data_IF_854682174375
#
_entry.id   IF_854682174375
#
_cell.length_a   1.000
_cell.length_b   1.000
_cell.length_c   1.000
_cell.angle_alpha   90.00
_cell.angle_beta   90.00
_cell.angle_gamma   90.00
#
_symmetry.space_group_name_H-M   'P 1'
#
loop_
_entity.id
_entity.type
_entity.pdbx_description
1 polymer ?
#
# COMPACT_ATOMS: atom_id res chain seq x y z
N UNK A 1 25.22 -1.43 1.64
CA UNK A 1 24.93 -3.26 0.70
C UNK A 1 23.99 -3.48 2.38
N UNK A 2 22.59 -2.81 1.68
CA UNK A 2 21.54 -3.94 2.16
C UNK A 2 20.50 -5.08 1.45
N UNK A 3 20.37 -6.06 2.19
CA UNK A 3 19.45 -7.15 1.10
C UNK A 3 18.08 -7.01 1.13
N UNK A 4 18.08 -7.00 -0.26
CA UNK A 4 17.02 -7.43 -0.87
C UNK A 4 15.86 -8.72 -0.36
N UNK A 5 14.65 -7.97 0.08
CA UNK A 5 13.70 -9.24 0.45
C UNK A 5 12.81 -9.24 -0.12
N UNK A 6 12.60 -9.80 -1.39
CA UNK A 6 11.25 -10.37 -1.79
C UNK A 6 10.55 -10.88 -1.52
N UNK A 7 9.14 -10.19 -1.52
CA UNK A 7 7.82 -11.33 -1.32
C UNK A 7 7.22 -10.89 -2.46
N UNK A 8 7.27 -12.20 -3.00
CA UNK A 8 5.54 -12.22 -4.01
C UNK A 8 4.81 -12.73 -3.18
N UNK A 9 3.60 -12.34 -3.37
CA UNK A 9 2.02 -12.39 -2.72
C UNK A 9 1.48 -12.12 -3.50
N UNK A 10 1.20 -13.55 -4.31
CA UNK A 10 -0.14 -13.68 -5.77
C UNK A 10 -1.38 -13.15 -4.94
N UNK A 11 -2.45 -11.99 -5.89
CA UNK A 11 -3.76 -12.18 -5.38
C UNK A 11 -4.31 -12.94 -5.85
N UNK A 12 -5.27 -13.94 -5.29
CA UNK A 12 -6.55 -14.86 -5.13
C UNK A 12 -7.53 -14.04 -5.37
N UNK A 13 -7.70 -13.85 -6.77
CA UNK A 13 -9.39 -14.12 -7.05
C UNK A 13 -9.40 -15.11 -7.24
N UNK A 14 -10.89 -15.24 -6.69
CA UNK A 14 -12.23 -16.33 -6.59
C UNK A 14 -13.21 -15.49 -6.84
N UNK A 15 -14.24 -15.91 -7.98
CA UNK A 15 -15.06 -15.39 -8.61
C UNK A 15 -16.62 -16.17 -7.87
N UNK A 16 -17.32 -15.16 -7.49
CA UNK A 16 -18.81 -15.49 -7.15
C UNK A 16 -19.42 -16.43 -8.69
N UNK A 17 -19.64 -18.06 -7.76
CA UNK A 17 -20.98 -17.96 -8.42
C UNK A 17 -21.64 -19.02 -7.60
N UNK A 18 -23.05 -18.99 -7.57
CA UNK A 18 -24.32 -20.05 -7.54
C UNK A 18 -24.38 -20.53 -6.39
N UNK A 19 -25.27 -20.73 -5.44
CA UNK A 19 -26.92 -20.31 -5.63
C UNK A 19 -27.30 -22.07 -5.82
N UNK A 20 -27.39 -22.73 -4.32
CA UNK A 20 -28.28 -24.14 -4.48
C UNK A 20 -28.81 -24.17 -2.92
N UNK A 21 -30.09 -23.90 -3.26
CA UNK A 21 -31.24 -24.05 -2.08
C UNK A 21 -31.54 -25.48 -1.95
N UNK A 22 -30.74 -26.56 -1.46
CA UNK A 22 -31.14 -27.98 -1.53
C UNK A 22 -31.81 -28.26 -0.01
N UNK A 23 -32.85 -28.29 0.69
CA UNK A 23 -34.00 -28.24 1.81
C UNK A 23 -34.11 -29.68 0.71
N UNK A 24 -33.35 -30.96 1.48
CA UNK A 24 -33.31 -31.91 1.70
C UNK A 24 -33.28 -32.75 2.98
N UNK A 25 -34.43 -32.75 3.37
CA UNK A 25 -34.83 -33.13 4.51
C UNK A 25 -34.92 -35.01 4.77
N UNK A 26 -33.57 -35.49 4.44
CA UNK A 26 -33.30 -36.75 4.80
C UNK A 26 -33.84 -37.41 5.80
N UNK A 27 -35.08 -37.87 6.02
CA UNK A 27 -35.57 -38.74 6.95
C UNK A 27 -34.85 -40.20 6.24
N UNK A 28 -33.74 -40.00 7.68
CA UNK A 28 -33.22 -41.38 7.54
C UNK A 28 -33.86 -42.24 8.83
N UNK A 29 -34.41 -43.16 8.23
CA UNK A 29 -35.52 -44.29 9.32
C UNK A 29 -33.98 -45.24 10.27
N UNK A 30 -33.67 -44.77 10.98
CA UNK A 30 -32.90 -45.82 11.50
C UNK A 30 -33.54 -47.18 12.38
N UNK A 31 -33.38 -47.96 11.83
CA UNK A 31 -33.93 -49.40 12.01
C UNK A 31 -32.93 -49.93 13.03
N UNK A 32 -32.63 -50.52 13.03
CA UNK A 32 -31.86 -51.68 14.13
C UNK A 32 -30.93 -51.60 15.12
N UNK A 33 -31.11 -51.63 16.37
CA UNK A 33 -30.11 -52.20 17.37
C UNK A 33 -31.62 -53.29 18.13
N UNK A 34 -31.25 -54.22 17.53
CA UNK A 34 -31.13 -55.62 18.17
C UNK A 34 -30.87 -55.94 20.10
N UNK A 35 -31.76 -55.93 20.48
CA UNK A 35 -31.48 -56.73 21.93
C UNK A 35 -32.49 -57.44 22.25
N UNK A 36 -31.58 -58.49 22.18
CA UNK A 36 -31.57 -60.17 22.37
C UNK A 36 -32.08 -60.36 23.61
N UNK A 37 -32.57 -61.44 24.59
CA UNK A 37 -33.14 -61.41 25.61
C UNK A 37 -32.44 -62.11 26.71
N UNK A 38 -31.75 -61.77 27.76
CA UNK A 38 -30.93 -62.55 28.68
C UNK A 38 -32.18 -63.16 29.61
N UNK A 39 -32.00 -64.22 29.66
CA UNK A 39 -32.82 -64.79 30.81
C UNK A 39 -31.96 -65.16 31.84
N UNK A 40 -32.41 -64.38 32.44
CA UNK A 40 -32.51 -64.60 33.97
C UNK A 40 -33.54 -65.30 35.02
N UNK A 41 -34.09 -67.32 35.33
CA UNK A 41 -34.92 -67.45 35.86
C UNK A 41 -34.20 -67.16 37.78
N UNK A 42 -35.12 -66.92 38.92
CA UNK A 42 -35.43 -67.40 39.86
C UNK A 42 -36.05 -68.28 40.13
N UNK A 43 -35.68 -69.00 39.90
CA UNK A 43 -36.70 -70.69 41.05
C UNK A 43 -36.69 -70.16 42.25
N UNK A 44 -38.05 -69.93 42.98
CA UNK A 44 -38.78 -70.25 44.22
C UNK A 44 -40.06 -70.60 43.89
N UNK A 45 -40.13 -71.63 44.07
CA UNK A 45 -41.43 -72.72 44.07
C UNK A 45 -41.82 -71.92 45.55
N UNK A 46 -43.10 -71.19 45.37
CA UNK A 46 -44.21 -71.12 46.52
C UNK A 46 -45.34 -70.66 45.23
N UNK A 47 -46.44 -72.09 45.33
CA UNK A 47 -47.38 -71.60 45.35
C UNK A 47 -48.32 -70.85 46.05
N UNK A 48 -48.34 -69.53 45.55
CA UNK A 48 -49.59 -68.74 46.32
C UNK A 48 -50.46 -68.97 45.30
N UNK A 49 -51.54 -69.64 45.37
CA UNK A 49 -53.13 -69.80 44.39
C UNK A 49 -53.18 -67.79 44.67
N UNK A 50 -53.27 -66.98 44.10
CA UNK A 50 -53.97 -65.94 43.99
C UNK A 50 -54.54 -66.34 43.22
N UNK A 51 -56.20 -66.32 44.01
CA UNK A 51 -57.20 -66.12 43.43
C UNK A 51 -57.61 -65.50 42.45
N UNK A 52 -58.53 -66.27 41.66
CA UNK A 52 -59.03 -65.52 40.23
C UNK A 52 -60.07 -64.72 41.12
N UNK A 53 -59.50 -63.09 41.36
CA UNK A 53 -60.84 -62.76 41.90
C UNK A 53 -61.36 -61.84 40.46
N UNK A 54 -62.45 -62.68 40.27
CA UNK A 54 -63.47 -62.38 39.49
C UNK A 54 -63.11 -60.62 39.60
N UNK A 55 -63.24 -59.63 38.66
CA UNK A 55 -63.48 -58.14 38.83
C UNK A 55 -64.48 -58.29 39.44
N UNK A 56 -64.39 -57.64 40.66
CA UNK A 56 -65.93 -56.86 41.56
C UNK A 56 -66.31 -55.83 40.57
N UNK A 57 -68.07 -56.37 40.31
CA UNK A 57 -69.08 -55.51 39.32
C UNK A 57 -68.52 -54.04 39.68
N UNK A 58 -68.24 -53.72 40.02
CA UNK A 58 -67.65 -51.69 40.20
C UNK A 58 -66.25 -51.90 39.41
N UNK A 59 -65.31 -52.77 39.26
CA UNK A 59 -64.18 -53.24 38.94
C UNK A 59 -64.27 -53.17 37.26
N UNK A 60 -65.09 -53.73 36.62
CA UNK A 60 -65.70 -54.34 35.23
C UNK A 60 -66.40 -53.15 34.83
N UNK A 61 -67.37 -51.88 35.87
CA UNK A 61 -68.07 -50.97 35.62
C UNK A 61 -66.86 -49.98 35.10
N UNK A 62 -65.98 -49.89 36.03
CA UNK A 62 -64.23 -48.57 35.84
C UNK A 62 -63.78 -48.96 34.37
N UNK A 63 -63.82 -50.47 33.87
CA UNK A 63 -63.14 -50.70 33.03
C UNK A 63 -63.84 -50.76 32.05
N UNK A 64 -65.16 -50.68 31.84
CA UNK A 64 -66.04 -50.47 30.38
C UNK A 64 -65.72 -48.82 30.16
N UNK A 65 -66.39 -48.12 31.76
CA UNK A 65 -66.02 -46.46 31.43
C UNK A 65 -64.82 -45.99 30.99
N UNK A 66 -63.70 -46.24 31.24
CA UNK A 66 -62.24 -46.52 30.64
C UNK A 66 -61.63 -46.70 29.78
N UNK A 67 -62.79 -47.55 28.79
CA UNK A 67 -62.69 -48.55 27.36
C UNK A 67 -63.08 -47.31 26.96
N UNK A 68 -64.49 -46.82 26.83
CA UNK A 68 -65.33 -45.94 26.51
C UNK A 68 -64.85 -44.14 26.40
N UNK A 69 -64.03 -44.30 27.59
CA UNK A 69 -62.99 -42.93 27.20
C UNK A 69 -62.21 -43.09 26.15
N UNK A 70 -61.27 -44.07 26.53
CA UNK A 70 -60.04 -44.33 25.56
C UNK A 70 -60.51 -44.57 24.29
N UNK A 71 -61.72 -44.51 23.79
CA UNK A 71 -62.32 -44.28 22.29
C UNK A 71 -62.76 -43.24 21.87
N UNK A 72 -63.18 -41.98 23.11
CA UNK A 72 -63.68 -41.36 22.68
C UNK A 72 -62.33 -40.28 22.55
N UNK A 73 -61.16 -40.39 23.59
CA UNK A 73 -59.79 -39.67 23.37
C UNK A 73 -59.33 -39.74 21.97
N UNK A 74 -59.48 -40.96 21.48
CA UNK A 74 -59.25 -41.40 19.83
C UNK A 74 -59.56 -41.13 18.92
N UNK A 75 -60.76 -41.03 18.80
CA UNK A 75 -61.72 -40.23 18.24
C UNK A 75 -61.35 -38.65 18.12
N UNK A 76 -61.38 -37.98 19.11
CA UNK A 76 -61.12 -36.59 19.72
C UNK A 76 -59.16 -36.61 18.60
N UNK A 77 -58.66 -37.29 19.28
CA UNK A 77 -57.01 -37.48 18.32
C UNK A 77 -57.16 -37.42 17.03
N UNK A 78 -58.00 -38.22 16.42
CA UNK A 78 -58.56 -38.66 15.16
C UNK A 78 -58.91 -37.51 14.33
N UNK A 79 -59.90 -36.64 14.53
CA UNK A 79 -60.98 -35.06 14.53
C UNK A 79 -59.45 -34.40 14.18
N UNK A 80 -58.57 -33.93 15.32
CA UNK A 80 -57.51 -33.22 15.51
C UNK A 80 -56.72 -33.21 14.30
N UNK A 81 -56.14 -34.53 14.42
CA UNK A 81 -54.82 -35.07 12.98
C UNK A 81 -55.78 -34.85 11.67
N UNK A 82 -56.91 -35.06 11.40
CA UNK A 82 -57.91 -34.40 10.24
C UNK A 82 -57.99 -33.01 10.09
N UNK A 83 -58.28 -32.48 11.12
CA UNK A 83 -58.50 -30.48 11.39
C UNK A 83 -56.90 -30.12 10.50
N UNK A 84 -56.16 -30.89 11.34
CA UNK A 84 -54.50 -30.28 11.06
C UNK A 84 -54.50 -30.50 9.41
N UNK A 85 -54.91 -32.02 8.81
CA UNK A 85 -54.26 -32.16 7.72
C UNK A 85 -55.07 -31.20 6.43
N UNK A 86 -56.58 -30.48 7.01
CA UNK A 86 -57.27 -29.79 6.50
C UNK A 86 -56.83 -28.49 6.22
N UNK A 87 -55.90 -28.00 7.40
CA UNK A 87 -55.55 -26.69 7.72
C UNK A 87 -54.04 -26.34 6.74
N UNK A 88 -53.22 -27.59 7.09
CA UNK A 88 -52.30 -27.29 6.25
C UNK A 88 -52.49 -27.24 4.58
N UNK A 89 -53.67 -28.07 4.45
CA UNK A 89 -53.96 -28.45 2.44
C UNK A 89 -54.42 -27.01 2.63
N UNK A 90 -55.10 -26.65 3.31
CA UNK A 90 -55.57 -24.96 2.94
C UNK A 90 -55.08 -23.87 2.83
N UNK A 91 -54.14 -23.71 3.77
CA UNK A 91 -53.02 -22.86 4.07
C UNK A 91 -51.88 -23.18 2.50
N UNK A 92 -51.78 -24.40 2.22
CA UNK A 92 -51.56 -24.10 0.61
C UNK A 92 -51.90 -23.97 -0.38
N UNK A 93 -53.53 -23.89 -0.81
CA UNK A 93 -53.80 -23.49 -1.57
C UNK A 93 -53.95 -22.12 -1.81
N UNK A 94 -54.35 -21.39 -0.03
CA UNK A 94 -54.15 -20.18 -0.36
C UNK A 94 -52.83 -19.55 -0.53
N UNK A 95 -51.82 -20.17 0.40
CA UNK A 95 -50.43 -19.53 -0.45
C UNK A 95 -50.12 -19.39 -2.11
N UNK A 96 -50.74 -20.54 -2.69
CA UNK A 96 -50.54 -20.63 -3.98
C UNK A 96 -51.70 -20.08 -4.99
N UNK A 97 -52.90 -19.47 -4.07
CA UNK A 97 -53.19 -18.67 -4.65
C UNK A 97 -53.18 -17.61 -4.75
N UNK A 98 -52.48 -16.94 -3.39
CA UNK A 98 -52.07 -15.45 -3.41
C UNK A 98 -50.71 -15.22 -4.45
N UNK A 99 -49.58 -16.27 -4.65
CA UNK A 99 -48.59 -16.75 -5.32
C UNK A 99 -48.69 -16.26 -6.69
N UNK A 100 -50.14 -16.70 -7.11
CA UNK A 100 -50.32 -17.05 -8.35
C UNK A 100 -51.45 -15.53 -8.92
N UNK A 101 -51.51 -14.77 -8.38
CA UNK A 101 -52.75 -13.36 -7.95
C UNK A 101 -51.44 -12.07 -7.82
N UNK A 102 -50.32 -12.57 -7.35
CA UNK A 102 -49.52 -11.56 -7.30
C UNK A 102 -48.92 -11.60 -8.64
N UNK A 103 -48.33 -12.94 -9.25
CA UNK A 103 -47.57 -13.13 -10.31
C UNK A 103 -48.48 -12.11 -11.50
N UNK A 104 -49.79 -12.76 -11.68
CA UNK A 104 -50.64 -12.18 -12.88
C UNK A 104 -50.49 -10.47 -12.51
N UNK A 105 -50.87 -9.93 -11.46
CA UNK A 105 -50.41 -8.45 -10.97
C UNK A 105 -49.46 -7.78 -11.24
N UNK A 106 -48.19 -8.96 -11.25
CA UNK A 106 -47.08 -8.48 -11.91
C UNK A 106 -46.67 -8.79 -12.92
N UNK A 107 -47.21 -9.16 -13.67
CA UNK A 107 -47.17 -9.38 -14.96
C UNK A 107 -47.79 -7.94 -15.74
N UNK A 108 -49.10 -7.62 -15.12
CA UNK A 108 -49.80 -6.86 -15.31
C UNK A 108 -49.13 -5.49 -16.31
N UNK A 109 -49.12 -4.65 -17.15
CA UNK A 109 -48.56 -3.34 -17.81
C UNK A 109 -48.44 -2.23 -17.04
N UNK A 110 -49.05 -2.03 -16.71
CA UNK A 110 -49.11 -0.78 -15.59
C UNK A 110 -48.07 -0.73 -14.04
N UNK A 111 -47.80 -1.97 -13.68
CA UNK A 111 -46.75 -2.76 -12.51
C UNK A 111 -45.81 -2.47 -13.02
N UNK A 112 -45.39 -2.81 -14.27
CA UNK A 112 -43.96 -2.96 -14.85
C UNK A 112 -43.82 -1.59 -15.31
N UNK A 113 -44.48 -1.07 -16.06
CA UNK A 113 -44.22 0.42 -16.10
C UNK A 113 -43.70 1.37 -15.00
N UNK A 114 -44.82 1.44 -14.11
CA UNK A 114 -44.07 2.00 -12.73
C UNK A 114 -42.60 1.14 -12.53
N UNK A 115 -42.17 -0.42 -12.23
CA UNK A 115 -41.01 -0.41 -11.76
C UNK A 115 -40.21 0.09 -12.91
N UNK A 116 -40.19 -0.01 -14.08
CA UNK A 116 -39.66 0.30 -14.87
C UNK A 116 -39.02 1.64 -14.71
N UNK A 117 -39.90 2.74 -15.10
CA UNK A 117 -39.91 4.36 -14.31
C UNK A 117 -38.86 3.99 -13.37
N UNK A 118 -39.23 3.62 -12.04
CA UNK A 118 -38.70 3.71 -10.90
C UNK A 118 -37.08 2.98 -11.22
N UNK A 119 -36.68 2.19 -11.85
CA UNK A 119 -35.73 1.68 -12.28
C UNK A 119 -34.62 2.72 -13.00
N UNK A 120 -35.32 3.26 -13.84
CA UNK A 120 -34.56 4.38 -14.41
C UNK A 120 -34.08 5.77 -14.21
N UNK A 121 -35.30 5.66 -13.16
CA UNK A 121 -34.88 7.00 -12.21
C UNK A 121 -33.82 6.73 -11.13
N UNK A 122 -33.45 5.49 -10.78
CA UNK A 122 -32.35 4.95 -9.73
C UNK A 122 -30.98 4.73 -10.38
N UNK A 123 -31.70 4.26 -11.62
CA UNK A 123 -29.82 4.14 -12.98
C UNK A 123 -29.53 5.51 -12.86
N UNK A 124 -30.56 6.66 -13.50
CA UNK A 124 -29.89 8.25 -13.58
C UNK A 124 -29.37 8.92 -12.72
N UNK A 125 -29.75 8.56 -11.37
CA UNK A 125 -29.48 9.46 -10.32
C UNK A 125 -27.87 8.46 -9.68
N UNK A 126 -27.90 7.28 -9.88
CA UNK A 126 -26.71 6.60 -10.13
C UNK A 126 -25.20 6.93 -11.20
N UNK A 127 -25.93 7.04 -12.12
CA UNK A 127 -25.13 7.61 -13.45
C UNK A 127 -24.73 9.02 -13.00
N UNK A 128 -25.39 9.81 -12.63
CA UNK A 128 -24.86 11.24 -12.05
C UNK A 128 -24.35 11.16 -10.76
N UNK A 129 -24.28 10.52 -9.73
CA UNK A 129 -22.88 10.04 -8.97
C UNK A 129 -21.64 9.73 -9.33
N UNK A 130 -21.94 8.65 -9.93
CA UNK A 130 -20.88 8.21 -11.05
C UNK A 130 -19.88 9.32 -11.94
N UNK A 131 -20.82 9.87 -12.52
CA UNK A 131 -20.19 10.88 -12.94
C UNK A 131 -19.61 12.44 -12.32
N UNK A 132 -20.19 12.68 -11.33
CA UNK A 132 -19.31 13.69 -9.96
C UNK A 132 -18.63 13.08 -9.38
N UNK A 133 -17.98 11.86 -9.16
CA UNK A 133 -17.07 11.19 -8.55
C UNK A 133 -16.56 11.48 -9.43
N UNK A 134 -16.28 10.74 -10.50
CA UNK A 134 -14.65 10.78 -11.95
C UNK A 134 -14.82 12.27 -12.18
N UNK A 135 -15.34 13.31 -12.23
CA UNK A 135 -15.62 14.51 -12.34
C UNK A 135 -14.19 15.13 -11.46
N UNK A 136 -14.60 14.91 -10.09
CA UNK A 136 -13.83 15.50 -8.72
C UNK A 136 -12.85 13.90 -9.13
N UNK A 137 -12.00 13.07 -9.05
CA UNK A 137 -11.17 12.50 -9.03
C UNK A 137 -10.45 12.91 -10.34
N UNK A 138 -10.71 13.45 -11.33
CA UNK A 138 -10.19 14.04 -12.78
C UNK A 138 -9.77 15.42 -12.37
N UNK A 139 -10.40 15.99 -11.73
CA UNK A 139 -10.12 17.62 -10.88
C UNK A 139 -8.80 17.60 -9.91
N UNK A 140 -8.52 16.42 -9.37
CA UNK A 140 -7.79 15.85 -8.53
C UNK A 140 -6.32 15.56 -8.82
N UNK A 141 -6.57 14.90 -10.28
CA UNK A 141 -5.77 14.07 -10.92
C UNK A 141 -5.36 15.18 -11.48
N UNK A 142 -5.32 16.13 -12.23
CA UNK A 142 -4.92 17.30 -12.91
C UNK A 142 -4.47 18.37 -11.71
N UNK A 143 -4.79 18.50 -10.65
CA UNK A 143 -3.76 19.22 -9.94
C UNK A 143 -2.79 18.68 -8.62
N UNK A 144 -2.91 17.38 -8.78
CA UNK A 144 -1.97 16.69 -8.98
C UNK A 144 -0.99 16.75 -9.77
N UNK A 145 -1.28 16.82 -11.10
CA UNK A 145 0.10 16.87 -12.02
C UNK A 145 0.42 18.23 -12.41
N UNK A 146 -0.24 19.00 -12.34
CA UNK A 146 0.17 20.49 -11.70
C UNK A 146 0.81 20.50 -10.73
N UNK A 147 0.78 20.09 -9.70
CA UNK A 147 1.57 20.49 -8.33
C UNK A 147 2.90 19.27 -8.55
N UNK A 148 2.97 18.41 -9.33
CA UNK A 148 4.07 17.54 -9.44
C UNK A 148 4.99 18.54 -10.57
N UNK A 149 4.05 18.98 -11.60
CA UNK A 149 5.06 19.49 -12.34
C UNK A 149 5.67 21.21 -11.91
N UNK A 150 4.78 21.51 -11.03
CA UNK A 150 5.69 22.97 -10.27
C UNK A 150 6.67 22.82 -9.13
N UNK A 151 6.62 21.62 -8.89
CA UNK A 151 7.43 21.15 -7.66
C UNK A 151 8.91 20.63 -8.32
N UNK A 152 8.79 19.88 -9.94
CA UNK A 152 9.46 19.60 -10.67
C UNK A 152 10.39 20.94 -11.15
N UNK A 153 9.58 22.12 -11.77
CA UNK A 153 9.86 23.46 -12.08
C UNK A 153 11.03 24.04 -10.95
N UNK A 154 10.40 23.77 -9.64
CA UNK A 154 11.17 24.76 -8.55
C UNK A 154 12.71 23.90 -8.49
N UNK A 155 12.23 22.63 -8.01
CA UNK A 155 13.60 21.82 -7.68
C UNK A 155 14.52 22.11 -8.71
N UNK A 156 14.62 22.31 -9.95
CA UNK A 156 15.00 22.36 -11.59
C UNK A 156 16.04 24.22 -11.17
N UNK A 157 14.78 25.19 -10.79
CA UNK A 157 15.03 26.81 -10.54
C UNK A 157 15.97 26.38 -9.29
N UNK A 158 15.86 26.21 -8.45
CA UNK A 158 17.11 25.32 -7.23
C UNK A 158 18.21 25.06 -7.54
N UNK A 159 18.47 23.97 -8.42
CA UNK A 159 19.37 23.25 -9.12
C UNK A 159 20.08 24.08 -9.62
N UNK A 160 19.50 24.79 -10.79
CA UNK A 160 20.43 26.13 -11.62
C UNK A 160 20.62 27.36 -10.32
N UNK A 161 20.56 27.99 -9.08
CA UNK A 161 20.70 28.62 -8.44
C UNK A 161 22.04 27.94 -7.92
N UNK A 162 22.03 26.95 -7.36
CA UNK A 162 23.12 26.20 -6.81
C UNK A 162 24.16 26.13 -7.58
N UNK A 163 24.06 25.64 -9.06
CA UNK A 163 25.28 25.66 -10.49
C UNK A 163 25.69 26.97 -10.72
N UNK A 164 24.54 28.24 -10.65
CA UNK A 164 25.05 29.56 -10.90
C UNK A 164 26.01 30.03 -9.78
N UNK A 165 25.83 29.67 -8.53
CA UNK A 165 26.70 30.01 -7.37
C UNK A 165 28.00 29.29 -7.40
N UNK A 166 27.89 27.98 -8.09
CA UNK A 166 29.37 27.02 -8.12
C UNK A 166 29.85 27.89 -9.35
N UNK A 167 29.36 28.16 -9.90
CA UNK A 167 30.47 28.57 -11.25
C UNK A 167 30.83 30.59 -11.12
N UNK A 168 30.21 31.04 -10.17
CA UNK A 168 30.23 32.28 -9.73
C UNK A 168 31.37 32.11 -8.65
N UNK A 169 31.70 31.14 -7.53
CA UNK A 169 32.51 31.03 -6.80
C UNK A 169 33.73 30.35 -7.73
N UNK A 170 33.75 29.36 -8.68
CA UNK A 170 34.78 29.02 -9.63
C UNK A 170 35.48 30.22 -10.42
N UNK A 171 34.67 31.11 -10.93
CA UNK A 171 35.60 31.99 -11.51
C UNK A 171 35.98 33.11 -10.73
N UNK A 172 35.64 33.38 -9.61
CA UNK A 172 36.22 34.03 -8.28
C UNK A 172 37.33 33.31 -8.10
N UNK A 173 37.85 31.77 -7.82
CA UNK A 173 38.77 31.61 -7.60
C UNK A 173 40.00 31.16 -8.81
N UNK A 174 39.49 31.22 -9.80
CA UNK A 174 40.42 31.90 -11.72
C UNK A 174 41.01 32.91 -11.33
N UNK A 175 39.73 34.49 -11.28
CA UNK A 175 40.37 34.97 -11.54
C UNK A 175 41.22 35.50 -10.12
N UNK A 176 41.25 35.15 -9.07
CA UNK A 176 42.13 35.21 -7.75
C UNK A 176 43.30 34.43 -8.14
N UNK A 177 43.84 33.14 -9.05
CA UNK A 177 44.87 32.53 -9.52
C UNK A 177 45.76 33.45 -10.03
N UNK A 178 44.55 33.78 -11.00
CA UNK A 178 45.24 34.75 -12.62
C UNK A 178 45.79 35.95 -11.77
N UNK A 179 45.41 36.69 -10.69
CA UNK A 179 46.12 37.91 -10.08
C UNK A 179 47.00 37.66 -9.07
N UNK A 180 47.14 36.21 -8.74
CA UNK A 180 47.81 35.95 -8.03
C UNK A 180 49.33 35.48 -8.85
N UNK A 181 49.39 34.96 -10.34
CA UNK A 181 49.98 34.34 -11.22
C UNK A 181 50.31 35.89 -11.65
N UNK A 182 49.78 36.63 -11.99
CA UNK A 182 50.23 38.37 -12.40
C UNK A 182 51.15 39.04 -11.69
N UNK A 183 50.64 39.08 -10.58
CA UNK A 183 51.35 39.28 -8.90
C UNK A 183 53.00 38.83 -8.89
N UNK A 184 53.09 37.66 -9.57
CA UNK A 184 54.19 36.85 -9.79
C UNK A 184 55.22 37.53 -10.73
N UNK A 185 54.60 37.49 -11.49
CA UNK A 185 55.24 37.59 -13.14
C UNK A 185 55.54 39.00 -12.74
N UNK A 186 54.97 40.02 -12.03
CA UNK A 186 55.60 41.50 -11.65
C UNK A 186 56.64 41.12 -11.02
N UNK A 187 56.62 40.41 -9.82
CA UNK A 187 57.55 40.32 -9.43
C UNK A 187 59.12 39.63 -9.62
N UNK A 188 58.74 39.02 -10.87
CA UNK A 188 59.66 38.51 -11.05
C UNK A 188 60.63 39.35 -12.68
N UNK A 189 59.59 39.96 -13.29
CA UNK A 189 60.38 41.27 -14.34
C UNK A 189 60.97 42.62 -13.48
N UNK A 190 60.34 42.64 -11.95
CA UNK A 190 60.84 43.78 -11.48
C UNK A 190 62.45 42.85 -10.69
N UNK A 191 62.59 42.41 -10.30
CA UNK A 191 64.04 41.03 -10.15
C UNK A 191 64.97 41.12 -11.52
N UNK A 192 64.47 40.98 -12.43
CA UNK A 192 65.05 40.98 -13.57
C UNK A 192 65.59 41.95 -13.85
N UNK A 193 64.76 43.36 -14.08
CA UNK A 193 65.37 44.42 -13.93
C UNK A 193 66.65 45.14 -12.98
N UNK A 194 66.60 44.71 -11.84
CA UNK A 194 67.01 44.65 -10.38
C UNK A 194 68.50 44.21 -11.00
N UNK A 195 68.63 42.63 -11.28
CA UNK A 195 69.52 42.12 -11.89
C UNK A 195 70.51 42.99 -13.38
N UNK A 196 69.72 43.20 -14.07
CA UNK A 196 70.39 43.86 -15.24
C UNK A 196 71.34 45.55 -14.81
N UNK A 197 69.86 46.50 -13.82
CA UNK A 197 70.33 47.39 -13.17
C UNK A 197 72.44 47.01 -12.26
N UNK A 198 71.93 45.68 -11.83
CA UNK A 198 73.05 45.60 -10.96
C UNK A 198 74.36 44.93 -12.27
N UNK A 199 74.08 44.21 -12.59
CA UNK A 199 74.85 43.82 -13.69
C UNK A 199 75.24 44.83 -15.00
N UNK A 200 74.79 46.04 -14.88
CA UNK A 200 75.29 47.16 -15.80
C UNK A 200 76.42 47.83 -14.86
N UNK A 201 75.60 48.34 -13.43
CA UNK A 201 76.43 48.62 -12.26
C UNK A 201 78.40 47.79 -12.00
N UNK A 202 78.27 46.64 -12.03
CA UNK A 202 79.12 45.94 -12.32
C UNK A 202 79.96 46.30 -13.70
N UNK A 203 79.28 46.60 -14.74
CA UNK A 203 80.05 46.75 -15.94
C UNK A 203 80.86 47.74 -15.89
N UNK A 204 80.18 48.71 -15.44
CA UNK A 204 80.05 50.05 -15.00
C UNK A 204 82.06 50.05 -14.26
N UNK A 205 82.34 49.41 -12.90
CA UNK A 205 83.00 49.73 -12.12
C UNK A 205 84.01 48.37 -12.96
N UNK A 206 83.51 47.85 -13.63
CA UNK A 206 84.84 47.28 -14.39
C UNK A 206 85.53 47.67 -15.79
N UNK A 207 84.78 48.69 -15.90
CA UNK A 207 85.22 49.86 -17.05
C UNK A 207 85.74 50.62 -16.52
N UNK A 208 85.41 51.11 -15.34
CA UNK A 208 86.75 52.37 -14.24
C UNK A 208 87.62 51.64 -13.79
N UNK A 209 87.69 49.98 -13.45
CA UNK A 209 88.53 49.82 -13.20
C UNK A 209 89.97 49.05 -14.40
N UNK A 210 89.20 49.37 -15.59
CA UNK A 210 90.31 48.86 -16.58
C UNK A 210 90.96 50.59 -17.09
N UNK A 211 90.26 51.63 -16.95
CA UNK A 211 90.55 52.78 -17.25
C UNK A 211 91.03 53.24 -16.39
N UNK A 212 91.46 52.87 -14.71
CA UNK A 212 92.65 53.31 -13.75
C UNK A 212 93.75 52.00 -13.86
N UNK A 213 93.69 51.18 -14.55
CA UNK A 213 94.77 50.17 -14.88
C UNK A 213 95.32 50.67 -16.28
N UNK A 214 94.46 51.13 -16.71
CA UNK A 214 95.65 51.95 -18.42
C UNK A 214 95.76 53.08 -17.91
N UNK A 215 95.19 53.91 -16.97
CA UNK A 215 96.10 55.11 -16.40
C UNK A 215 96.92 54.98 -15.47
N UNK A 216 97.44 53.80 -14.88
CA UNK A 216 98.25 53.30 -13.98
C UNK A 216 99.38 52.54 -15.12
N UNK A 217 99.09 52.35 -16.30
CA UNK A 217 100.27 51.71 -17.37
C UNK A 217 100.58 52.58 -18.27
N UNK A 218 99.46 53.94 -18.34
CA UNK A 218 99.95 55.16 -18.76
C UNK A 218 100.76 56.52 -17.98
N UNK A 219 101.21 55.64 -16.76
CA UNK A 219 101.88 57.06 -16.07
C UNK A 219 101.43 58.09 -15.58
N UNK A 220 100.58 58.79 -15.97
CA UNK A 220 99.73 59.96 -16.32
C UNK A 220 99.46 60.72 -14.64
N UNK A 221 99.18 59.79 -13.76
CA UNK A 221 99.10 60.21 -12.00
C UNK A 221 100.86 60.15 -11.34
N UNK A 222 101.63 61.08 -11.88
CA UNK A 222 102.28 61.79 -10.70
C UNK A 222 103.53 61.00 -10.33
N UNK A 223 103.91 59.76 -11.11
CA UNK A 223 104.70 58.27 -10.38
C UNK A 223 105.95 58.94 -11.23
N UNK A 224 106.36 59.90 -11.79
CA UNK A 224 107.81 59.95 -12.28
C UNK A 224 109.04 59.36 -11.27
N UNK A 225 109.31 58.40 -10.75
CA UNK A 225 110.05 58.09 -9.79
C UNK A 225 111.47 59.06 -10.66
N UNK A 226 111.99 59.76 -9.72
CA UNK A 226 113.44 60.40 -9.81
C UNK A 226 114.05 59.77 -9.63
N UNK A 227 114.50 59.24 -10.88
CA UNK A 227 115.99 58.44 -11.10
C UNK A 227 116.79 59.23 -11.09
N UNK A 228 117.70 59.46 -10.34
CA UNK A 228 118.96 60.59 -10.28
C UNK A 228 120.27 59.64 -10.43
N UNK A 229 120.25 60.08 -12.07
CA UNK A 229 121.83 59.58 -12.88
C UNK A 229 122.32 60.97 -12.13
N UNK A 230 123.67 60.70 -11.55
CA UNK A 230 125.13 61.22 -11.07
C UNK A 230 125.66 61.06 -12.60
N UNK A 231 125.98 62.21 -14.09
CA UNK A 231 126.67 61.79 -14.52
C UNK A 231 127.73 63.10 -14.71
N UNK A 232 129.15 62.07 -14.57
CA UNK A 232 130.25 63.48 -14.04
C UNK A 232 130.87 63.83 -15.23
N UNK A 233 131.59 65.16 -14.87
CA UNK A 233 132.30 66.01 -15.41
C UNK A 233 131.64 67.84 -16.44
#
# INVERSE_FOLDING_TARGET
MPRSRSRSRSPHISRRDHKDRDRDRDRVRDRHRRRTPSRERPSSNRRSYNRRRSPTPVRRKRREEAALEAVEERKKKLAELEARLIEEETAQRIDAEVERRVQEAMQHESVQQVLNERLEVARKELEEQVERELAEEQLAAEAEERRAKQAIEQKRQELLRIEAEQRQMEDLMKRQAQEEDERQAEQRLLELQQKMKQAEVKKKKDEDKKKKEQARILGKNGARMKLSFKLTM
#
